data_IF_488336242949
#
_entry.id   IF_488336242949
#
_cell.length_a   1.000
_cell.length_b   1.000
_cell.length_c   1.000
_cell.angle_alpha   90.00
_cell.angle_beta   90.00
_cell.angle_gamma   90.00
#
_symmetry.space_group_name_H-M   'P 1'
#
loop_
_entity.id
_entity.type
_entity.pdbx_description
1 polymer ?
#
# COMPACT_ATOMS: atom_id res chain seq x y z
N UNK A 1 -13.72 15.64 15.73
CA UNK A 1 -13.00 14.58 16.37
C UNK A 1 -11.68 14.25 15.34
N UNK A 2 -12.12 13.66 14.32
CA UNK A 2 -11.29 13.48 13.02
C UNK A 2 -9.61 14.90 12.91
N UNK A 3 -10.16 15.96 12.84
CA UNK A 3 -9.90 17.44 12.12
C UNK A 3 -8.87 17.50 13.16
N UNK A 4 -9.43 17.50 14.64
CA UNK A 4 -8.79 17.90 15.71
C UNK A 4 -7.71 16.49 16.18
N UNK A 5 -7.81 15.08 15.80
CA UNK A 5 -6.84 14.32 15.94
C UNK A 5 -5.50 14.58 15.26
N UNK A 6 -5.65 15.08 14.02
CA UNK A 6 -3.82 15.48 13.46
C UNK A 6 -3.79 16.87 13.60
N UNK A 7 -4.43 17.37 14.34
CA UNK A 7 -4.19 19.32 14.56
C UNK A 7 -2.41 19.26 15.16
N UNK A 8 -2.17 18.48 16.42
CA UNK A 8 -0.55 18.79 16.66
C UNK A 8 0.03 18.39 15.56
N UNK A 9 0.12 17.25 14.59
CA UNK A 9 1.10 17.42 13.77
C UNK A 9 0.99 18.11 12.34
N UNK A 10 0.01 18.58 12.22
CA UNK A 10 -0.47 19.93 10.53
C UNK A 10 -0.12 21.48 11.17
N UNK A 11 -0.15 21.46 12.60
CA UNK A 11 0.02 22.73 13.41
C UNK A 11 1.36 22.87 13.48
N UNK A 12 2.18 21.85 13.63
CA UNK A 12 3.61 21.79 14.28
C UNK A 12 3.63 21.57 15.59
N UNK A 13 2.74 21.72 16.67
CA UNK A 13 3.32 21.93 17.66
C UNK A 13 3.55 20.56 19.00
N UNK A 14 3.58 19.45 17.50
CA UNK A 14 4.20 18.33 18.23
C UNK A 14 5.45 18.22 17.17
N UNK A 15 6.14 18.83 17.26
CA UNK A 15 7.62 18.42 15.92
C UNK A 15 8.07 16.80 15.86
N UNK A 16 8.18 16.55 16.82
CA UNK A 16 8.17 14.87 16.48
C UNK A 16 7.12 14.15 15.98
N UNK A 17 5.86 13.92 16.65
CA UNK A 17 4.70 13.63 16.07
C UNK A 17 4.31 13.89 14.77
N UNK A 18 4.60 15.09 14.49
CA UNK A 18 4.71 15.16 12.70
C UNK A 18 5.43 14.55 11.88
N UNK A 19 6.99 14.67 12.15
CA UNK A 19 8.07 13.67 11.07
C UNK A 19 7.39 12.08 11.58
N UNK A 20 6.40 11.79 12.75
CA UNK A 20 6.08 10.23 12.46
C UNK A 20 4.91 10.16 11.87
N UNK A 21 3.93 11.16 12.10
CA UNK A 21 2.73 11.25 11.00
C UNK A 21 3.22 11.31 9.48
N UNK A 22 4.13 11.83 8.91
CA UNK A 22 4.52 12.28 7.64
C UNK A 22 5.18 10.82 7.30
N UNK A 23 6.11 10.16 7.82
CA UNK A 23 6.35 9.01 7.75
C UNK A 23 5.37 7.85 7.71
N UNK A 24 4.49 7.83 8.42
CA UNK A 24 3.24 7.15 8.88
C UNK A 24 2.21 7.34 7.32
N UNK A 25 2.17 8.39 7.40
CA UNK A 25 1.58 8.67 5.77
C UNK A 25 1.99 8.59 4.06
N UNK A 26 2.88 8.80 4.25
CA UNK A 26 4.13 8.09 3.21
C UNK A 26 3.63 6.78 2.83
N UNK A 27 3.93 5.81 4.31
CA UNK A 27 3.92 4.65 4.34
C UNK A 27 2.53 3.70 3.55
N UNK A 28 1.57 4.15 4.40
CA UNK A 28 0.25 3.98 3.26
C UNK A 28 0.47 4.44 1.83
N UNK A 29 1.00 5.13 1.44
CA UNK A 29 0.92 5.19 -0.44
C UNK A 29 1.10 3.94 -0.93
N UNK A 30 2.24 3.05 -0.23
CA UNK A 30 2.26 1.53 -1.09
C UNK A 30 1.38 0.64 -0.76
N UNK A 31 0.92 0.59 0.40
CA UNK A 31 -0.13 0.02 0.97
C UNK A 31 -1.44 -0.28 0.17
N UNK A 32 -1.47 1.24 -0.16
CA UNK A 32 -3.14 1.68 -0.90
C UNK A 32 -2.87 1.07 -2.07
N UNK A 33 -1.75 1.34 -2.64
CA UNK A 33 -1.46 0.79 -4.50
C UNK A 33 -1.72 -0.66 -4.35
N UNK A 34 -1.13 -1.43 -3.48
CA UNK A 34 -0.70 -2.75 -2.93
C UNK A 34 -2.35 -3.63 -2.76
N UNK A 35 -3.76 -2.66 -2.04
CA UNK A 35 -5.11 -3.07 -2.22
C UNK A 35 -5.85 -2.58 -3.37
N UNK A 36 -5.49 -1.65 -4.01
CA UNK A 36 -5.77 -1.08 -5.71
C UNK A 36 -5.41 -2.32 -6.09
N UNK A 37 -4.47 -2.49 -6.68
CA UNK A 37 -3.97 -3.72 -8.13
C UNK A 37 -4.32 -5.38 -7.18
N UNK A 38 -3.93 -5.71 -6.30
CA UNK A 38 -4.54 -6.97 -5.61
C UNK A 38 -5.88 -7.01 -5.59
N UNK A 39 -7.08 -6.19 -5.08
CA UNK A 39 -8.74 -5.83 -5.18
C UNK A 39 -9.20 -5.87 -6.48
N UNK A 40 -8.08 -5.66 -7.84
CA UNK A 40 -8.62 -5.68 -9.12
C UNK A 40 -7.85 -6.57 -10.12
N UNK A 41 -7.17 -7.89 -9.45
CA UNK A 41 -7.25 -9.24 -9.62
C UNK A 41 -8.16 -9.74 -10.28
N UNK A 42 -8.24 -10.37 -11.78
CA UNK A 42 -8.98 -10.90 -12.27
C UNK A 42 -9.98 -11.97 -11.26
N UNK A 43 -9.09 -12.80 -11.18
CA UNK A 43 -9.00 -13.93 -9.73
C UNK A 43 -9.72 -13.45 -8.52
N UNK A 44 -10.02 -12.53 -8.14
CA UNK A 44 -10.30 -11.73 -7.12
C UNK A 44 -11.67 -11.46 -7.43
N UNK A 45 -11.67 -10.74 -8.40
CA UNK A 45 -13.10 -9.91 -7.96
C UNK A 45 -14.48 -10.80 -7.73
N UNK A 46 -15.20 -9.63 -7.09
CA UNK A 46 -16.18 -10.62 -6.37
C UNK A 46 -16.35 -10.84 -5.00
N UNK A 47 -14.72 -10.74 -4.46
CA UNK A 47 -14.11 -11.32 -3.19
C UNK A 47 -14.49 -10.27 -1.86
N UNK A 48 -14.99 -10.17 -1.00
CA UNK A 48 -15.00 -9.37 0.18
C UNK A 48 -14.41 -8.15 -0.43
N UNK A 49 -12.88 -8.45 0.04
CA UNK A 49 -11.90 -7.56 -0.27
C UNK A 49 -11.67 -6.88 -1.37
N UNK A 50 -12.03 -7.51 -2.61
CA UNK A 50 -12.51 -6.14 -3.51
C UNK A 50 -13.65 -5.86 -3.85
N UNK A 51 -14.62 -6.58 -3.51
CA UNK A 51 -16.24 -5.46 -3.40
C UNK A 51 -16.18 -4.90 -2.52
N UNK A 52 -15.91 -4.48 -1.67
CA UNK A 52 -16.27 -3.75 -0.39
C UNK A 52 -14.92 -2.97 0.01
N UNK A 53 -14.01 -2.85 -0.83
CA UNK A 53 -12.28 -2.52 -1.00
C UNK A 53 -12.63 -0.85 -0.18
N UNK A 54 -13.58 0.21 -0.59
CA UNK A 54 -13.82 1.60 -0.26
C UNK A 54 -14.69 1.45 1.00
N UNK A 55 -15.22 1.00 1.49
CA UNK A 55 -15.71 0.56 2.46
C UNK A 55 -14.95 0.37 3.63
N UNK A 56 -13.73 -0.69 3.55
CA UNK A 56 -12.61 -1.08 4.05
C UNK A 56 -11.62 -0.04 4.50
N UNK A 57 -11.45 0.62 3.43
CA UNK A 57 -10.60 1.93 3.40
C UNK A 57 -11.16 3.08 4.26
N UNK A 58 -13.07 3.07 4.07
CA UNK A 58 -13.43 4.22 4.97
C UNK A 58 -13.52 3.56 6.50
N UNK A 59 -13.55 2.21 7.06
CA UNK A 59 -12.86 1.85 8.13
C UNK A 59 -11.79 2.41 8.63
N UNK A 60 -10.39 2.28 7.94
CA UNK A 60 -9.95 2.58 8.52
C UNK A 60 -9.30 4.10 8.55
N UNK A 61 -10.33 5.38 8.30
CA UNK A 61 -10.53 6.48 8.64
C UNK A 61 -11.72 6.65 9.76
N UNK A 62 -12.54 5.80 9.94
CA UNK A 62 -13.69 6.09 11.17
C UNK A 62 -13.39 5.22 12.38
N UNK A 63 -12.31 3.60 12.01
CA UNK A 63 -11.77 3.05 13.51
C UNK A 63 -10.51 3.19 13.21
N UNK A 64 -9.49 3.59 12.36
CA UNK A 64 -7.89 3.33 12.66
C UNK A 64 -7.63 1.90 12.20
N UNK A 65 -6.50 2.53 11.15
CA UNK A 65 -5.87 1.39 10.52
C UNK A 65 -4.96 0.43 11.45
N UNK A 66 -5.32 0.59 12.37
CA UNK A 66 -4.52 -0.31 13.86
C UNK A 66 -5.20 -1.92 13.31
N UNK A 67 -6.54 -1.35 13.25
CA UNK A 67 -7.64 -2.51 14.03
C UNK A 67 -8.50 -3.58 11.66
N UNK A 68 -8.70 -1.96 10.82
CA UNK A 68 -8.81 -2.93 10.27
C UNK A 68 -8.02 -3.30 8.78
N UNK A 69 -6.74 -3.25 9.30
CA UNK A 69 -5.51 -3.63 8.01
C UNK A 69 -5.62 -5.05 8.26
N UNK A 70 -4.93 -5.62 10.36
CA UNK A 70 -5.12 -6.95 10.07
C UNK A 70 -6.29 -8.16 9.46
N UNK A 71 -7.31 -7.27 9.64
CA UNK A 71 -8.99 -7.96 9.28
C UNK A 71 -8.57 -7.90 7.80
N UNK A 72 -8.79 -7.29 6.73
CA UNK A 72 -7.96 -7.23 5.21
C UNK A 72 -7.06 -8.38 4.77
N UNK A 73 -6.01 -7.31 5.77
CA UNK A 73 -4.83 -9.09 5.31
C UNK A 73 -4.85 -10.26 5.66
N UNK A 74 -5.72 -10.85 6.60
CA UNK A 74 -6.73 -12.13 7.23
C UNK A 74 -7.84 -12.47 5.70
N UNK A 75 -8.96 -11.69 5.70
CA UNK A 75 -9.90 -11.84 4.51
C UNK A 75 -8.94 -12.19 3.08
N UNK A 76 -8.29 -10.73 3.12
CA UNK A 76 -7.64 -11.46 1.40
C UNK A 76 -6.41 -12.29 1.47
N UNK A 77 -6.16 -12.62 2.77
CA UNK A 77 -5.11 -14.07 2.28
C UNK A 77 -6.25 -15.57 2.52
N UNK A 78 -7.05 -15.84 2.94
CA UNK A 78 -8.43 -16.77 2.53
C UNK A 78 -8.65 -16.97 1.37
N UNK A 79 -9.55 -15.49 1.17
CA UNK A 79 -9.93 -15.17 -0.24
C UNK A 79 -9.05 -15.65 -1.25
N UNK A 80 -8.25 -15.15 -1.64
CA UNK A 80 -7.04 -15.26 -2.35
C UNK A 80 -5.85 -15.70 -2.63
N UNK A 81 -6.05 -17.12 -1.93
CA UNK A 81 -4.75 -18.61 -2.19
C UNK A 81 -4.48 -18.72 -3.76
N UNK A 82 -3.28 -18.86 -3.79
CA UNK A 82 -2.50 -19.50 -5.02
C UNK A 82 -3.17 -20.31 -6.09
N UNK A 83 -4.19 -20.98 -5.50
CA UNK A 83 -5.15 -21.60 -6.58
C UNK A 83 -6.31 -21.24 -7.53
N UNK A 84 -6.38 -19.81 -7.07
CA UNK A 84 -7.15 -18.82 -7.36
C UNK A 84 -6.53 -18.57 -8.45
N UNK A 85 -5.46 -18.45 -8.99
CA UNK A 85 -4.87 -17.63 -10.34
C UNK A 85 -3.48 -19.37 -11.06
N UNK A 86 -4.39 -19.74 -11.07
CA UNK A 86 -3.77 -21.00 -11.84
C UNK A 86 -3.77 -20.72 -13.12
N UNK A 87 -4.59 -19.58 -13.94
CA UNK A 87 -4.24 -19.31 -15.29
C UNK A 87 -3.60 -17.84 -15.12
N UNK A 88 -2.81 -17.60 -16.17
CA UNK A 88 -2.20 -15.76 -16.48
C UNK A 88 -3.30 -14.74 -16.56
N UNK A 89 -4.32 -14.93 -17.02
CA UNK A 89 -5.70 -14.02 -16.95
C UNK A 89 -6.06 -13.97 -15.86
N UNK A 90 -5.99 -14.74 -14.84
CA UNK A 90 -6.91 -15.05 -13.39
C UNK A 90 -5.53 -14.31 -12.67
N UNK A 91 -4.33 -14.49 -12.63
CA UNK A 91 -3.00 -13.27 -12.59
C UNK A 91 -3.13 -11.49 -12.48
N UNK A 92 -3.81 -11.49 -13.87
CA UNK A 92 -3.81 -10.60 -14.02
C UNK A 92 -5.05 -9.31 -13.95
N UNK A 93 -4.59 -7.57 -14.10
CA UNK A 93 -5.16 -6.89 -13.62
C UNK A 93 -6.02 -6.32 -14.39
N UNK A 94 -7.59 -5.63 -14.10
CA UNK A 94 -8.08 -5.06 -15.76
C UNK A 94 -7.38 -3.80 -15.80
N UNK A 95 -6.75 -3.63 -16.91
CA UNK A 95 -6.12 -2.38 -17.59
C UNK A 95 -6.46 -1.02 -17.31
N UNK A 96 -7.49 -0.92 -17.24
CA UNK A 96 -8.41 0.60 -17.28
C UNK A 96 -8.29 0.26 -15.14
N UNK A 97 -8.05 -0.49 -14.73
CA UNK A 97 -8.12 -0.02 -13.22
C UNK A 97 -6.77 0.29 -12.97
N UNK A 98 -5.84 -0.26 -13.34
CA UNK A 98 -4.48 -0.69 -13.16
C UNK A 98 -3.58 1.10 -13.75
N UNK A 99 -4.11 1.38 -14.71
CA UNK A 99 -3.86 2.73 -15.11
C UNK A 99 -4.22 3.65 -14.54
N UNK A 100 -5.29 4.04 -13.98
CA UNK A 100 -5.83 4.89 -13.17
C UNK A 100 -5.53 4.63 -11.59
N UNK A 101 -4.49 3.83 -10.99
CA UNK A 101 -4.49 3.46 -9.87
C UNK A 101 -3.65 5.08 -9.01
N UNK A 102 -2.53 4.78 -10.10
CA UNK A 102 -1.06 6.09 -9.08
C UNK A 102 -1.86 7.08 -9.71
N UNK A 103 -2.63 7.85 -10.58
CA UNK A 103 -3.60 8.86 -11.15
C UNK A 103 -4.57 9.09 -9.61
N UNK A 104 -5.19 7.94 -9.16
CA UNK A 104 -6.34 8.40 -8.28
C UNK A 104 -5.19 8.48 -6.89
N UNK A 105 -4.28 7.60 -6.59
CA UNK A 105 -3.73 7.75 -5.28
C UNK A 105 -3.29 9.10 -5.18
N UNK A 106 -2.04 10.11 -6.52
CA UNK A 106 -2.34 10.97 -6.47
C UNK A 106 -2.82 12.62 -5.92
N UNK A 107 -3.75 12.09 -6.67
CA UNK A 107 -5.11 12.94 -6.81
C UNK A 107 -5.77 13.10 -5.29
N UNK A 108 -6.57 11.90 -4.67
CA UNK A 108 -6.86 11.64 -3.79
C UNK A 108 -6.34 11.57 -2.07
N UNK A 109 -5.19 10.81 -2.65
CA UNK A 109 -4.60 10.63 -1.37
C UNK A 109 -3.46 11.57 -1.65
N UNK A 110 -2.17 11.58 -2.13
CA UNK A 110 -1.04 12.28 -1.77
C UNK A 110 -1.22 13.79 -2.10
N UNK A 111 -2.05 14.63 -2.38
CA UNK A 111 -2.12 15.80 -2.52
C UNK A 111 -2.84 16.63 -1.65
N UNK A 112 -3.95 15.63 -0.89
CA UNK A 112 -4.47 16.45 -0.01
C UNK A 112 -3.57 15.87 1.31
N UNK A 113 -3.18 15.12 1.13
CA UNK A 113 -2.23 14.55 2.20
C UNK A 113 -0.59 15.63 2.36
N UNK A 114 -0.15 16.49 1.28
CA UNK A 114 0.78 17.11 1.11
C UNK A 114 0.17 18.97 1.42
N UNK A 115 -0.73 18.77 1.16
CA UNK A 115 -1.47 19.91 1.41
C UNK A 115 -1.63 20.63 2.76
N UNK A 116 -2.33 19.60 3.15
CA UNK A 116 -2.15 19.56 4.76
C UNK A 116 -1.21 20.03 5.73
N UNK A 117 0.40 19.29 5.21
CA UNK A 117 1.32 19.94 5.94
C UNK A 117 2.11 21.18 5.37
N UNK A 118 1.57 21.39 4.49
CA UNK A 118 2.76 23.07 3.49
C UNK A 118 1.88 23.85 3.39
N UNK A 119 0.53 24.12 3.23
CA UNK A 119 -0.03 25.34 3.16
C UNK A 119 -0.26 26.71 3.75
N UNK A 120 0.21 27.77 3.85
CA UNK A 120 0.29 28.54 4.87
C UNK A 120 -1.25 28.48 5.94
N UNK A 121 -0.97 28.30 7.29
CA UNK A 121 -2.30 28.44 8.45
C UNK A 121 -2.39 27.78 8.75
N UNK A 122 -2.81 27.66 9.86
CA UNK A 122 -3.75 26.36 10.86
C UNK A 122 -4.68 26.22 10.34
N UNK A 123 -5.73 27.27 10.25
CA UNK A 123 -7.16 26.75 9.69
C UNK A 123 -7.27 26.36 8.63
N UNK A 124 -6.28 26.53 7.47
CA UNK A 124 -6.40 26.10 6.26
C UNK A 124 -5.78 24.61 6.11
N UNK A 125 -4.99 24.34 7.14
CA UNK A 125 -4.76 22.99 7.02
C UNK A 125 -5.34 22.02 7.72
N UNK A 126 -5.98 22.69 8.73
CA UNK A 126 -7.20 21.70 9.25
C UNK A 126 -8.99 21.57 8.53
N UNK A 127 -8.60 23.01 7.50
CA UNK A 127 -9.93 22.66 6.50
C UNK A 127 -9.48 21.37 5.33
N UNK A 128 -8.62 21.80 5.05
CA UNK A 128 -7.77 20.86 3.86
C UNK A 128 -7.61 19.36 4.24
N UNK A 129 -7.34 18.67 6.04
CA UNK A 129 -7.06 17.97 6.31
C UNK A 129 -8.76 17.06 6.54
N UNK A 130 -10.26 18.02 7.33
CA UNK A 130 -11.24 18.02 7.30
C UNK A 130 -12.05 17.40 6.13
N UNK A 131 -12.00 18.05 5.01
CA UNK A 131 -12.58 17.92 3.76
C UNK A 131 -12.00 17.27 2.92
N UNK A 132 -10.81 17.22 2.53
CA UNK A 132 -10.11 16.48 1.46
C UNK A 132 -9.33 15.72 1.77
N UNK A 133 -8.36 15.49 3.02
CA UNK A 133 -7.83 13.96 3.47
C UNK A 133 -8.91 13.42 4.68
N UNK A 134 -9.88 13.41 5.44
CA UNK A 134 -10.49 12.31 6.19
C UNK A 134 -11.33 11.49 5.51
N UNK A 135 -12.05 11.92 4.25
CA UNK A 135 -12.95 11.46 3.11
C UNK A 135 -12.63 10.80 1.89
N UNK A 136 -10.46 10.68 2.01
CA UNK A 136 -10.70 10.49 0.71
C UNK A 136 -10.65 9.21 -0.03
N UNK A 137 -11.08 8.56 1.01
CA UNK A 137 -11.64 7.03 0.32
C UNK A 137 -12.71 6.80 -0.28
N UNK A 138 -13.24 7.80 -0.44
CA UNK A 138 -14.85 7.96 -1.67
C UNK A 138 -14.39 8.85 -1.98
N UNK A 139 -13.27 9.74 -2.10
CA UNK A 139 -12.55 10.92 -3.39
C UNK A 139 -11.91 9.47 -4.52
N UNK A 140 -11.41 8.83 -3.73
CA UNK A 140 -10.62 7.59 -4.57
C UNK A 140 -11.66 7.27 -5.48
N UNK A 141 -12.53 6.17 -4.65
CA UNK A 141 -13.78 5.44 -5.64
C UNK A 141 -14.21 6.45 -6.87
N UNK A 142 -14.85 8.06 -6.39
CA UNK A 142 -14.86 8.51 -7.16
C UNK A 142 -13.90 8.85 -8.47
N UNK A 143 -12.76 9.64 -8.11
CA UNK A 143 -11.63 9.58 -9.40
C UNK A 143 -11.28 8.27 -10.07
N UNK A 144 -11.36 7.37 -9.45
CA UNK A 144 -10.83 6.39 -10.31
C UNK A 144 -12.09 5.71 -10.96
N UNK A 145 -13.40 5.66 -10.07
CA UNK A 145 -14.49 5.50 -11.57
C UNK A 145 -14.36 6.45 -12.91
N UNK A 146 -14.16 7.88 -12.64
CA UNK A 146 -14.41 9.03 -13.74
C UNK A 146 -13.04 8.60 -14.57
N UNK A 147 -11.83 8.49 -13.68
CA UNK A 147 -10.50 8.58 -14.72
C UNK A 147 -10.53 7.02 -15.89
N UNK A 148 -11.04 6.03 -15.19
CA UNK A 148 -11.17 4.87 -15.88
C UNK A 148 -12.24 4.99 -17.20
N UNK A 149 -13.66 5.51 -16.63
CA UNK A 149 -14.40 5.88 -17.58
C UNK A 149 -13.75 7.32 -19.27
N UNK A 150 -13.28 7.90 -19.08
CA UNK A 150 -12.49 8.70 -19.22
C UNK A 150 -11.11 7.91 -20.21
N UNK A 151 -10.68 6.99 -19.65
CA UNK A 151 -9.51 6.42 -20.57
C UNK A 151 -10.38 5.55 -21.31
N UNK A 152 -11.48 4.97 -21.09
CA UNK A 152 -12.68 4.14 -22.25
C UNK A 152 -12.77 4.54 -22.96
N UNK A 153 -12.97 5.95 -22.82
CA UNK A 153 -13.77 6.73 -24.07
C UNK A 153 -12.72 7.39 -24.64
N UNK A 154 -11.25 7.73 -24.70
CA UNK A 154 -10.02 8.43 -24.85
C UNK A 154 -9.45 7.53 -26.38
N UNK A 155 -9.55 5.68 -25.48
CA UNK A 155 -9.38 4.59 -26.03
C UNK A 155 -10.47 3.82 -27.28
N UNK A 156 -11.55 4.91 -27.14
CA UNK A 156 -12.22 4.03 -27.84
C UNK A 156 -12.15 3.42 -29.51
N UNK A 157 -12.44 2.71 -29.87
CA UNK A 157 -13.05 1.62 -30.81
C UNK A 157 -11.82 1.03 -31.59
N UNK A 158 -10.62 1.58 -31.84
CA UNK A 158 -9.55 1.66 -32.81
C UNK A 158 -8.27 0.18 -32.28
N UNK A 159 -8.74 -0.43 -31.27
CA UNK A 159 -7.65 -1.74 -31.26
C UNK A 159 -8.18 -3.17 -32.03
N UNK A 160 -7.87 -3.22 -32.84
CA UNK A 160 -7.47 -4.28 -33.88
C UNK A 160 -7.13 -5.73 -32.87
N UNK A 161 -8.16 -6.81 -32.71
CA UNK A 161 -7.93 -7.85 -31.86
C UNK A 161 -6.74 -8.77 -31.90
N UNK A 162 -5.57 -8.78 -33.04
CA UNK A 162 -4.87 -10.42 -33.36
C UNK A 162 -3.29 -9.94 -33.09
N UNK A 163 -3.15 -8.64 -32.63
CA UNK A 163 -1.63 -8.58 -32.15
C UNK A 163 -1.29 -9.09 -30.54
N UNK A 164 -2.19 -8.63 -29.35
CA UNK A 164 -2.55 -8.46 -28.39
C UNK A 164 -2.10 -9.17 -26.81
N UNK A 165 -2.02 -10.62 -27.63
CA UNK A 165 -1.77 -11.80 -26.47
C UNK A 165 -0.68 -11.38 -25.51
N UNK A 166 0.82 -11.66 -25.98
CA UNK A 166 1.96 -11.64 -25.00
C UNK A 166 2.35 -9.70 -24.59
N UNK A 167 2.36 -9.51 -25.68
CA UNK A 167 2.52 -7.90 -25.37
C UNK A 167 1.48 -6.86 -24.57
N UNK A 168 0.42 -7.13 -24.42
CA UNK A 168 -0.37 -6.62 -22.97
C UNK A 168 -0.36 -7.15 -21.99
N UNK A 169 0.22 -8.39 -22.06
CA UNK A 169 0.91 -9.10 -20.41
C UNK A 169 1.99 -8.42 -20.34
N UNK A 170 3.17 -8.16 -20.82
CA UNK A 170 4.34 -7.43 -20.56
C UNK A 170 4.57 -5.92 -19.94
N UNK A 171 3.07 -5.26 -21.32
CA UNK A 171 2.86 -3.79 -20.52
C UNK A 171 1.97 -3.76 -19.25
N UNK A 172 0.59 -4.59 -18.57
CA UNK A 172 0.32 -4.91 -17.59
C UNK A 172 1.00 -5.13 -16.91
N UNK A 173 2.30 -6.21 -16.37
CA UNK A 173 3.16 -6.35 -15.30
C UNK A 173 4.20 -5.32 -15.24
N UNK A 174 4.78 -4.43 -16.66
CA UNK A 174 5.27 -3.78 -16.36
C UNK A 174 4.80 -2.32 -15.40
N UNK A 175 3.69 -2.38 -15.20
CA UNK A 175 2.57 -0.91 -15.14
C UNK A 175 2.64 -1.65 -13.31
N UNK A 176 2.27 -2.62 -13.27
CA UNK A 176 2.10 -2.89 -11.58
C UNK A 176 3.19 -2.87 -11.03
N UNK A 177 4.76 -2.60 -11.40
CA UNK A 177 5.60 -2.99 -11.17
C UNK A 177 6.60 -1.16 -10.62
N UNK A 178 5.76 -0.55 -11.95
CA UNK A 178 6.24 0.76 -11.90
C UNK A 178 4.90 0.82 -11.07
N UNK A 179 4.10 1.42 -10.18
CA UNK A 179 3.12 1.20 -9.15
C UNK A 179 3.50 0.99 -8.02
N UNK A 180 4.19 -0.62 -7.77
CA UNK A 180 4.44 -0.75 -6.69
C UNK A 180 6.46 0.27 -6.44
N UNK A 181 7.24 -0.02 -7.73
CA UNK A 181 8.10 0.79 -7.47
C UNK A 181 7.78 2.13 -7.08
N UNK A 182 7.25 3.29 -7.74
CA UNK A 182 7.12 4.71 -7.04
C UNK A 182 6.81 5.07 -6.21
N UNK A 183 5.38 4.19 -5.36
CA UNK A 183 4.77 4.23 -4.24
C UNK A 183 5.56 3.52 -3.56
N UNK A 184 6.84 2.34 -3.35
CA UNK A 184 7.98 2.46 -2.84
C UNK A 184 8.94 3.22 -2.33
N UNK A 185 9.22 4.09 -3.84
CA UNK A 185 10.29 5.33 -3.85
C UNK A 185 9.33 6.61 -3.24
N UNK A 186 8.31 6.21 -2.59
CA UNK A 186 8.01 7.32 -1.89
C UNK A 186 8.30 7.36 -0.08
N UNK A 187 7.67 6.43 0.03
CA UNK A 187 8.29 5.76 1.22
C UNK A 187 9.44 5.74 1.90
N UNK A 188 10.48 5.54 0.62
CA UNK A 188 11.92 5.20 0.83
C UNK A 188 12.47 6.74 0.69
N UNK A 189 12.37 7.69 -0.07
CA UNK A 189 12.56 8.97 0.03
C UNK A 189 12.36 9.31 1.61
N UNK A 190 11.17 9.41 2.18
CA UNK A 190 10.96 10.04 3.48
C UNK A 190 11.78 9.36 4.78
N UNK A 191 11.83 8.05 4.21
CA UNK A 191 12.95 7.03 5.81
C UNK A 191 14.41 7.71 5.53
N UNK A 192 14.97 7.98 3.66
CA UNK A 192 16.18 8.10 3.56
C UNK A 192 15.99 9.64 4.40
N UNK A 193 15.71 10.59 4.33
CA UNK A 193 15.63 11.76 4.54
C UNK A 193 15.74 11.90 6.24
N UNK A 194 14.91 11.10 6.67
CA UNK A 194 14.98 10.73 8.21
C UNK A 194 16.31 10.49 8.58
N UNK A 195 16.46 9.39 8.04
CA UNK A 195 18.24 9.19 8.31
C UNK A 195 19.20 9.65 8.50
N UNK A 196 19.34 10.79 6.86
CA UNK A 196 20.12 11.47 6.41
C UNK A 196 20.40 13.27 6.84
N UNK A 197 19.25 13.07 7.19
CA UNK A 197 19.19 14.89 8.05
C UNK A 197 18.03 14.49 9.13
N UNK A 198 17.10 13.75 9.82
CA UNK A 198 16.84 14.20 11.09
C UNK A 198 17.70 14.71 12.20
N UNK A 199 17.30 15.93 12.92
CA UNK A 199 17.93 15.99 13.85
C UNK A 199 17.86 15.01 15.10
N UNK A 200 16.47 14.34 15.15
CA UNK A 200 15.88 13.38 15.98
C UNK A 200 15.96 12.00 15.80
N UNK A 201 16.63 10.70 16.88
CA UNK A 201 16.85 9.59 16.12
C UNK A 201 15.55 9.19 15.46
N UNK A 202 15.68 8.04 15.05
CA UNK A 202 14.50 7.24 14.56
C UNK A 202 13.40 6.64 15.44
N UNK A 203 14.71 6.18 16.41
CA UNK A 203 13.46 5.44 17.77
C UNK A 203 13.31 5.76 18.60
N UNK A 204 12.99 7.23 18.47
CA UNK A 204 12.39 8.42 19.50
C UNK A 204 11.28 8.97 18.65
N UNK A 205 11.65 8.52 17.04
CA UNK A 205 10.40 9.39 15.89
C UNK A 205 9.40 8.47 16.31
N UNK A 206 9.66 6.51 15.94
CA UNK A 206 8.56 5.10 16.10
C UNK A 206 8.36 5.00 17.25
N UNK A 207 9.18 5.06 18.34
CA UNK A 207 8.90 4.33 19.58
C UNK A 207 8.80 4.86 20.65
N UNK A 208 9.06 6.58 21.05
CA UNK A 208 8.61 7.04 22.41
C UNK A 208 7.56 7.14 22.85
N UNK A 209 7.85 6.47 24.40
CA UNK A 209 6.32 6.79 24.95
C UNK A 209 5.31 5.75 24.20
N UNK A 210 6.22 4.37 23.84
CA UNK A 210 4.76 3.15 23.94
C UNK A 210 5.14 2.15 25.06
N UNK A 211 5.96 2.63 25.87
CA UNK A 211 5.87 1.57 27.01
C UNK A 211 5.05 1.22 28.01
N UNK A 212 4.22 2.49 27.95
CA UNK A 212 2.37 2.77 29.22
C UNK A 212 1.69 3.24 28.17
N UNK A 213 0.79 2.47 27.74
CA UNK A 213 -0.40 2.65 26.68
C UNK A 213 -1.52 4.23 27.44
N UNK A 214 -1.42 3.86 28.71
CA UNK A 214 -2.12 4.52 29.68
C UNK A 214 -1.47 5.89 30.19
N UNK A 215 -0.29 6.40 29.74
CA UNK A 215 0.59 7.36 30.12
C UNK A 215 0.10 8.55 28.67
N UNK A 216 -0.54 9.67 29.15
CA UNK A 216 -0.59 10.84 28.05
C UNK A 216 -2.46 10.70 27.69
N UNK A 217 -2.81 11.40 28.78
CA UNK A 217 -4.01 12.15 28.27
C UNK A 217 -4.19 13.16 27.81
N UNK A 218 -3.52 13.64 27.04
CA UNK A 218 -3.69 14.95 26.28
C UNK A 218 -3.46 15.32 24.91
N UNK A 219 -4.61 15.49 24.15
CA UNK A 219 -4.51 15.28 22.37
C UNK A 219 -3.06 15.58 21.84
N UNK A 220 -2.47 16.67 22.55
CA UNK A 220 -1.02 17.21 21.83
C UNK A 220 -0.57 15.98 21.35
N UNK A 221 -0.03 14.95 22.92
CA UNK A 221 0.79 13.90 22.85
C UNK A 221 0.18 12.26 22.23
N UNK A 222 -0.95 12.23 22.67
CA UNK A 222 -1.85 11.28 22.87
C UNK A 222 -1.97 11.00 20.97
N UNK A 223 -2.49 11.82 19.96
CA UNK A 223 -2.42 11.67 18.65
C UNK A 223 -1.49 10.64 17.83
N UNK A 224 0.12 11.38 18.53
CA UNK A 224 1.55 10.80 18.16
C UNK A 224 1.73 9.24 18.35
N UNK A 225 1.09 9.06 19.59
CA UNK A 225 1.40 7.93 19.99
C UNK A 225 0.16 6.82 19.57
N UNK A 226 -0.54 7.49 19.19
CA UNK A 226 -1.84 6.24 18.67
C UNK A 226 -1.45 6.31 16.81
N UNK A 227 -1.31 7.17 16.36
CA UNK A 227 -0.20 6.71 14.85
C UNK A 227 1.08 5.87 14.92
N UNK A 228 1.95 5.87 15.76
CA UNK A 228 2.77 4.99 16.65
C UNK A 228 2.19 3.70 16.15
N UNK A 229 0.84 3.49 17.17
CA UNK A 229 0.65 2.32 17.17
C UNK A 229 -0.31 1.74 16.27
N UNK A 230 -0.74 2.62 15.43
CA UNK A 230 -1.75 2.38 13.81
C UNK A 230 -0.33 1.91 13.06
N UNK A 231 0.64 2.41 12.64
CA UNK A 231 1.98 2.12 12.47
C UNK A 231 2.06 0.24 12.65
N UNK A 232 2.47 0.62 13.66
CA UNK A 232 3.09 -0.90 13.78
C UNK A 232 1.94 -2.03 14.01
N UNK A 233 0.89 -1.61 14.33
CA UNK A 233 -0.05 -2.84 14.04
C UNK A 233 -0.20 -2.91 12.62
N UNK A 234 -0.57 -1.75 11.82
CA UNK A 234 -1.18 -2.16 10.27
C UNK A 234 0.07 -3.15 9.95
N UNK A 235 1.25 -2.49 9.33
CA UNK A 235 2.83 -3.31 8.92
C UNK A 235 3.06 -3.88 9.39
N UNK A 236 2.82 -4.84 10.85
CA UNK A 236 3.16 -6.00 11.16
C UNK A 236 2.14 -6.68 10.91
N UNK A 237 0.70 -6.77 10.71
CA UNK A 237 -0.15 -7.27 10.08
C UNK A 237 0.32 -7.44 8.80
N UNK A 238 0.25 -6.38 7.97
CA UNK A 238 0.93 -6.58 6.33
C UNK A 238 2.32 -7.33 6.23
N UNK A 239 3.12 -7.04 7.14
CA UNK A 239 4.35 -7.90 7.02
C UNK A 239 3.79 -9.80 7.47
N UNK A 240 3.03 -9.95 8.15
CA UNK A 240 3.03 -11.55 8.46
C UNK A 240 1.84 -12.27 6.87
N UNK A 241 0.93 -11.10 6.46
CA UNK A 241 0.20 -11.12 5.17
C UNK A 241 0.91 -11.64 4.36
N UNK A 242 2.38 -10.89 4.10
CA UNK A 242 3.10 -10.82 2.87
C UNK A 242 4.13 -12.11 2.73
N UNK A 243 4.36 -12.64 4.26
CA UNK A 243 5.37 -13.75 4.52
C UNK A 243 4.49 -14.72 4.58
N UNK A 244 3.55 -14.80 4.81
CA UNK A 244 2.21 -16.35 4.10
C UNK A 244 2.37 -15.95 2.89
N UNK A 245 2.21 -15.41 1.53
CA UNK A 245 2.17 -15.39 0.37
C UNK A 245 3.34 -16.33 0.31
N UNK A 246 4.87 -15.29 0.73
CA UNK A 246 5.83 -15.93 0.60
C UNK A 246 6.02 -17.71 0.80
N UNK A 247 5.62 -17.71 2.00
CA UNK A 247 5.43 -19.14 2.14
C UNK A 247 4.59 -20.01 1.28
N UNK A 248 3.21 -19.71 0.99
CA UNK A 248 2.55 -20.38 -0.57
C UNK A 248 3.33 -20.66 -1.44
N UNK A 249 4.09 -19.88 -2.00
CA UNK A 249 4.71 -19.27 -3.11
C UNK A 249 5.68 -20.98 -3.31
N UNK A 250 6.50 -20.61 -1.61
CA UNK A 250 7.60 -21.96 -1.70
C UNK A 250 7.35 -23.39 -1.06
N UNK A 251 6.13 -22.81 -0.85
CA UNK A 251 5.15 -24.72 -0.08
C UNK A 251 4.92 -25.09 -1.83
N UNK A 252 4.54 -24.39 -2.95
CA UNK A 252 3.80 -25.01 -4.26
C UNK A 252 5.12 -25.15 -4.89
N UNK A 253 6.22 -24.64 -4.63
CA UNK A 253 7.38 -24.86 -5.28
C UNK A 253 7.96 -23.86 -6.25
N UNK A 254 7.20 -22.87 -6.51
CA UNK A 254 7.25 -21.44 -7.40
C UNK A 254 8.38 -20.27 -6.53
N UNK A 255 8.93 -20.56 -5.55
CA UNK A 255 10.35 -20.21 -5.28
C UNK A 255 11.18 -20.70 -4.44
N UNK A 256 12.69 -21.21 -4.42
CA UNK A 256 13.65 -21.95 -4.52
C UNK A 256 14.48 -21.13 -3.30
N UNK A 257 13.98 -19.90 -2.97
CA UNK A 257 14.92 -19.24 -2.17
C UNK A 257 15.18 -19.02 -0.62
N UNK A 258 15.61 -19.46 0.10
CA UNK A 258 16.09 -19.66 1.75
C UNK A 258 14.82 -18.89 2.50
N UNK A 259 14.62 -19.17 3.18
CA UNK A 259 13.22 -17.95 3.95
C UNK A 259 14.00 -17.30 4.82
N UNK A 260 15.46 -17.80 5.13
CA UNK A 260 16.09 -16.34 5.55
C UNK A 260 16.59 -15.26 4.94
N UNK A 261 16.56 -15.64 3.56
CA UNK A 261 16.77 -14.57 2.82
C UNK A 261 15.45 -13.49 2.32
N UNK A 262 14.33 -14.23 2.48
CA UNK A 262 13.40 -13.33 1.97
C UNK A 262 12.68 -12.49 3.35
N UNK A 263 12.56 -13.38 4.68
CA UNK A 263 12.77 -12.38 5.80
C UNK A 263 13.68 -11.07 6.24
N UNK A 264 15.06 -11.51 5.44
CA UNK A 264 16.77 -10.97 5.36
C UNK A 264 16.18 -9.17 4.25
N UNK A 265 16.18 -9.81 3.18
CA UNK A 265 15.66 -8.61 2.16
C UNK A 265 14.01 -7.72 2.69
N UNK A 266 13.15 -8.59 3.27
CA UNK A 266 11.95 -7.58 3.76
C UNK A 266 12.59 -6.87 5.07
N UNK A 267 13.15 -7.64 5.91
CA UNK A 267 13.18 -6.77 7.08
C UNK A 267 14.09 -5.45 7.18
N UNK A 268 15.47 -6.04 6.11
CA UNK A 268 15.87 -5.00 5.75
C UNK A 268 15.98 -3.86 5.09
N UNK A 269 14.84 -3.92 3.88
CA UNK A 269 14.06 -2.62 3.31
C UNK A 269 13.15 -2.09 4.38
N UNK A 270 12.19 -2.87 5.39
CA UNK A 270 11.84 -2.25 6.21
C UNK A 270 12.51 -1.20 7.24
N UNK A 271 13.64 -1.56 7.66
CA UNK A 271 14.94 -0.52 8.09
C UNK A 271 15.07 0.51 7.80
N UNK A 272 15.63 0.06 6.53
CA UNK A 272 16.40 1.45 5.41
C UNK A 272 15.22 1.63 5.22
N UNK A 273 14.32 1.63 3.97
CA UNK A 273 13.76 2.49 3.94
C UNK A 273 12.16 3.00 4.07
N UNK A 274 11.96 2.43 5.08
CA UNK A 274 10.58 2.05 5.75
C UNK A 274 9.87 1.26 5.08
N UNK A 275 8.58 0.65 6.03
CA UNK A 275 7.87 -0.53 6.06
C UNK A 275 7.29 -0.36 4.57
N UNK A 276 6.38 0.65 4.42
CA UNK A 276 5.92 0.74 3.09
C UNK A 276 6.74 0.79 1.77
N UNK A 277 7.75 1.09 1.66
CA UNK A 277 8.97 0.42 0.52
C UNK A 277 9.20 -0.99 0.59
N UNK A 278 8.90 -1.29 1.91
CA UNK A 278 9.64 -2.89 2.44
C UNK A 278 7.98 -3.45 1.65
N UNK A 279 7.03 -3.10 2.21
CA UNK A 279 5.51 -3.82 1.50
C UNK A 279 6.10 -4.28 -0.19
N UNK A 280 6.07 -2.79 -0.88
CA UNK A 280 6.38 -2.72 -2.12
C UNK A 280 6.95 -3.61 -2.62
N UNK A 281 8.62 -3.90 -2.16
CA UNK A 281 9.58 -4.60 -2.89
C UNK A 281 8.63 -5.74 -2.67
N UNK A 282 8.29 -6.37 -1.75
CA UNK A 282 8.28 -7.47 -1.46
C UNK A 282 6.75 -8.21 -2.60
N UNK A 283 5.78 -7.14 -2.92
CA UNK A 283 4.76 -7.30 -3.66
C UNK A 283 5.10 -6.88 -4.83
N UNK A 284 6.18 -6.78 -5.57
CA UNK A 284 7.23 -6.75 -6.54
C UNK A 284 7.68 -7.64 -6.92
N UNK A 285 8.67 -8.13 -6.03
CA UNK A 285 8.92 -9.87 -5.84
C UNK A 285 7.68 -10.79 -6.61
N UNK A 286 6.85 -11.12 -5.62
CA UNK A 286 5.83 -11.46 -5.62
C UNK A 286 5.06 -11.81 -6.75
N UNK A 287 5.18 -10.83 -7.43
CA UNK A 287 4.43 -10.18 -9.21
C UNK A 287 5.46 -11.01 -10.06
N UNK A 288 7.09 -11.09 -9.99
CA UNK A 288 8.17 -10.88 -10.83
C UNK A 288 8.06 -12.80 -10.75
N UNK A 289 7.61 -13.47 -9.51
CA UNK A 289 7.23 -15.49 -9.40
C UNK A 289 6.29 -15.43 -10.13
N UNK A 290 5.06 -14.93 -9.71
CA UNK A 290 3.49 -14.71 -10.66
C UNK A 290 3.77 -14.77 -12.42
N UNK A 291 4.67 -13.86 -12.67
CA UNK A 291 4.65 -13.64 -14.46
C UNK A 291 5.79 -15.40 -14.72
N UNK A 292 6.54 -15.06 -13.70
CA UNK A 292 7.37 -16.56 -14.18
C UNK A 292 6.78 -17.96 -13.94
N UNK A 293 5.76 -18.25 -13.38
CA UNK A 293 4.87 -19.64 -13.41
C UNK A 293 3.94 -19.47 -15.06
N UNK A 294 4.70 -20.85 -15.21
CA UNK A 294 3.34 -21.37 -16.76
C UNK A 294 2.66 -22.37 -16.05
N UNK A 295 1.65 -22.53 -16.25
CA UNK A 295 0.54 -23.71 -15.78
C UNK A 295 1.08 -24.73 -16.45
N UNK A 296 1.10 -24.51 -17.65
CA UNK A 296 1.58 -25.85 -18.72
C UNK A 296 2.44 -27.05 -18.32
N UNK A 297 3.26 -26.88 -17.45
CA UNK A 297 4.34 -27.26 -16.91
C UNK A 297 3.41 -27.92 -15.81
N UNK A 298 2.93 -28.94 -15.37
CA UNK A 298 2.78 -30.00 -14.03
C UNK A 298 3.97 -29.10 -12.96
N UNK A 299 3.15 -29.41 -11.30
CA UNK A 299 3.56 -29.03 -10.29
C UNK A 299 5.62 -29.14 -10.05
N UNK A 300 5.93 -30.01 -10.98
CA UNK A 300 7.70 -30.29 -10.96
C UNK A 300 8.49 -29.45 -12.08
N UNK A 301 7.78 -28.63 -12.18
CA UNK A 301 8.79 -27.74 -13.11
C UNK A 301 8.76 -26.09 -13.18
N UNK A 302 9.21 -25.62 -11.80
CA UNK A 302 9.04 -24.74 -11.68
C UNK A 302 10.49 -23.65 -12.67
N UNK A 303 9.84 -22.46 -13.08
CA UNK A 303 11.31 -21.93 -14.01
C UNK A 303 12.33 -21.51 -13.11
N UNK A 304 13.66 -21.40 -13.58
CA UNK A 304 14.79 -21.46 -12.79
C UNK A 304 15.03 -19.90 -12.87
N UNK A 305 14.61 -19.07 -12.14
CA UNK A 305 15.13 -17.78 -11.52
C UNK A 305 16.43 -17.53 -11.29
N UNK A 306 17.29 -16.80 -11.66
CA UNK A 306 18.47 -16.55 -11.14
C UNK A 306 18.62 -15.92 -9.71
N UNK A 307 19.87 -16.75 -9.22
CA UNK A 307 20.30 -16.34 -7.45
C UNK A 307 20.60 -15.04 -7.51
#
# INVERSE_FOLDING_TARGET
MFTAFFTPSIGGLDPIGRLQAIAFLVDLIPLQVIWMVEGSRVGDVGRITAKFRTAITLLTQLGGIAYVAPIYCFLHYIESPLSRYPTEKERSVKRNELKTTLPTIGLAYIAPTVAMFSVPGLVNRQWINGVFFQPFPLYAAVVQRLLARFAKQIEGEEENVKDRGENENADLSGLINLAYGLSGAASAGVYLYLWLFSPVPMSRIFFSNLRNPEAEHTMLYGAAKVLRYDQICSFGAGAVWTLLHFWDLKREGLLKVGLGRIVGVFAGTMVVCGPGAGMAVMWAWRESVLRAWKPSEGFDSAPQLAE
#
